data_IF_449100968897
#
_entry.id   IF_449100968897
#
_cell.length_a   1.000
_cell.length_b   1.000
_cell.length_c   1.000
_cell.angle_alpha   90.00
_cell.angle_beta   90.00
_cell.angle_gamma   90.00
#
_symmetry.space_group_name_H-M   'P 1'
#
loop_
_entity.id
_entity.type
_entity.pdbx_description
1 polymer ?
#
# COMPACT_ATOMS: atom_id res chain seq x y z
N UNK A 1 39.88 -7.02 5.28
CA UNK A 1 38.96 -5.59 5.98
C UNK A 1 37.37 -6.10 6.59
N UNK A 2 37.41 -6.21 8.15
CA UNK A 2 36.02 -6.83 8.64
C UNK A 2 35.20 -5.73 8.35
N UNK A 3 33.95 -5.41 7.76
CA UNK A 3 33.08 -4.60 7.64
C UNK A 3 31.89 -4.61 9.28
N UNK A 4 32.69 -3.93 10.17
CA UNK A 4 32.04 -4.28 11.92
C UNK A 4 30.69 -3.53 11.51
N UNK A 5 29.62 -3.73 11.32
CA UNK A 5 28.40 -3.33 11.33
C UNK A 5 27.98 -1.69 12.20
N UNK A 6 27.82 -0.96 11.90
CA UNK A 6 27.73 0.12 12.49
C UNK A 6 26.61 0.20 13.81
N UNK A 7 26.34 0.42 14.76
CA UNK A 7 25.10 0.63 15.68
C UNK A 7 24.28 1.11 15.00
N UNK A 8 23.29 0.62 15.70
CA UNK A 8 21.65 1.10 14.78
C UNK A 8 21.55 2.45 15.32
N UNK A 9 21.35 3.41 14.76
CA UNK A 9 20.87 4.63 15.05
C UNK A 9 19.81 4.75 16.12
N UNK A 10 20.29 5.46 17.36
CA UNK A 10 19.30 5.64 18.83
C UNK A 10 17.81 6.74 18.36
N UNK A 11 16.65 5.74 18.45
CA UNK A 11 15.53 6.70 17.67
C UNK A 11 15.02 6.90 19.28
N UNK A 12 14.72 8.60 19.53
CA UNK A 12 14.39 9.04 20.57
C UNK A 12 13.31 8.66 21.08
N UNK A 13 12.75 8.43 22.13
CA UNK A 13 11.71 7.65 22.90
C UNK A 13 9.99 8.81 22.91
N UNK A 14 10.48 10.02 22.64
CA UNK A 14 9.82 11.16 22.37
C UNK A 14 8.89 10.89 20.38
N UNK A 15 10.23 10.58 19.73
CA UNK A 15 9.74 10.18 18.48
C UNK A 15 9.25 9.01 17.76
N UNK A 16 9.18 7.92 19.20
CA UNK A 16 8.70 7.03 18.80
C UNK A 16 7.10 7.14 19.38
N UNK A 17 6.87 7.93 20.05
CA UNK A 17 5.71 7.99 20.63
C UNK A 17 4.98 9.15 19.47
N UNK A 18 4.94 10.09 18.75
CA UNK A 18 4.66 10.92 18.20
C UNK A 18 4.44 9.35 16.96
N UNK A 19 5.55 8.64 16.26
CA UNK A 19 5.12 8.19 15.37
C UNK A 19 3.64 7.12 16.02
N UNK A 20 3.59 6.42 16.92
CA UNK A 20 2.41 5.88 17.35
C UNK A 20 1.12 6.29 17.51
N UNK A 21 1.16 7.73 18.03
CA UNK A 21 0.26 8.55 18.03
C UNK A 21 -0.62 8.53 16.51
N UNK A 22 0.49 8.81 15.55
CA UNK A 22 0.10 9.22 14.23
C UNK A 22 -0.54 8.14 13.76
N UNK A 23 0.29 6.90 13.64
CA UNK A 23 -0.22 5.30 12.79
C UNK A 23 -1.85 4.78 14.08
N UNK A 24 -1.44 5.01 14.98
CA UNK A 24 -2.34 3.72 15.86
C UNK A 24 -3.88 5.31 15.96
N UNK A 25 -3.47 6.39 16.10
CA UNK A 25 -4.66 7.12 16.58
C UNK A 25 -5.05 8.20 15.30
N UNK A 26 -4.27 7.71 14.35
CA UNK A 26 -4.69 8.61 12.88
C UNK A 26 -4.56 10.30 12.94
N UNK A 27 -3.56 10.79 14.20
CA UNK A 27 -3.68 12.27 14.38
C UNK A 27 -2.76 12.85 13.13
N UNK A 28 -2.61 14.22 12.97
CA UNK A 28 -1.75 14.87 12.07
C UNK A 28 -0.85 15.31 12.63
N UNK A 29 0.42 14.93 11.73
CA UNK A 29 1.74 15.17 11.95
C UNK A 29 2.28 16.33 13.29
N UNK A 30 1.45 17.96 13.12
CA UNK A 30 0.81 18.52 14.31
C UNK A 30 0.80 18.17 15.68
N UNK A 31 -0.34 17.71 15.84
CA UNK A 31 -1.06 16.94 16.72
C UNK A 31 -0.44 16.10 17.53
N UNK A 32 0.52 14.99 16.68
CA UNK A 32 1.10 13.81 17.09
C UNK A 32 2.31 14.77 17.48
N UNK A 33 3.21 15.77 16.71
CA UNK A 33 4.33 16.23 17.61
C UNK A 33 3.76 16.72 19.16
N UNK A 34 3.00 17.60 18.92
CA UNK A 34 2.20 18.56 20.04
C UNK A 34 2.16 17.00 21.73
N UNK A 35 0.76 16.39 21.08
CA UNK A 35 0.97 15.12 21.77
C UNK A 35 2.15 14.80 22.97
N UNK A 36 3.28 14.20 21.62
CA UNK A 36 4.68 13.65 22.18
C UNK A 36 5.52 14.50 22.61
N UNK A 37 5.21 16.66 22.72
CA UNK A 37 6.10 17.09 23.55
C UNK A 37 7.15 17.53 22.29
N UNK A 38 7.02 17.76 21.15
CA UNK A 38 8.07 17.78 20.09
C UNK A 38 7.08 19.07 19.45
N UNK A 39 8.33 19.65 19.02
CA UNK A 39 8.07 20.74 17.46
C UNK A 39 7.52 20.30 16.49
N UNK A 40 6.34 20.48 15.98
CA UNK A 40 6.31 20.15 13.95
C UNK A 40 7.33 20.09 13.49
N UNK A 41 7.90 21.33 13.43
CA UNK A 41 9.21 21.05 12.53
C UNK A 41 10.45 20.00 13.08
N UNK A 42 10.59 19.97 13.73
CA UNK A 42 11.52 18.43 14.37
C UNK A 42 10.84 17.67 14.16
N UNK A 43 9.71 17.04 14.48
CA UNK A 43 9.28 15.96 14.24
C UNK A 43 9.32 15.51 12.98
N UNK A 44 8.43 16.84 11.40
CA UNK A 44 8.45 16.99 10.23
C UNK A 44 10.02 16.31 9.61
N UNK A 45 11.23 16.48 10.33
CA UNK A 45 12.63 16.38 9.66
C UNK A 45 12.90 15.35 10.58
N UNK A 46 12.36 14.80 11.46
CA UNK A 46 12.64 13.36 11.71
C UNK A 46 12.29 12.34 11.08
N UNK A 47 11.17 12.72 10.52
CA UNK A 47 10.89 11.66 9.38
C UNK A 47 11.32 11.46 8.52
N UNK A 48 12.30 12.41 7.76
CA UNK A 48 13.03 12.54 6.71
C UNK A 48 14.39 11.70 7.12
N UNK A 49 14.57 10.98 7.64
CA UNK A 49 15.92 10.33 8.79
C UNK A 49 15.05 8.54 8.17
N UNK A 50 16.71 8.28 7.76
CA UNK A 50 15.82 6.68 6.96
C UNK A 50 15.61 5.94 8.14
N UNK A 51 16.46 5.68 9.21
CA UNK A 51 15.89 5.09 10.54
C UNK A 51 14.55 5.05 11.27
N UNK A 52 14.10 6.76 11.27
CA UNK A 52 12.81 7.05 11.59
C UNK A 52 11.62 6.72 10.56
N UNK A 53 11.93 6.89 9.09
CA UNK A 53 11.31 6.54 8.05
C UNK A 53 10.96 4.82 8.09
N UNK A 54 11.91 4.32 8.21
CA UNK A 54 11.92 2.44 8.39
C UNK A 54 11.32 2.24 9.82
N UNK A 55 11.17 3.27 10.91
CA UNK A 55 10.41 2.87 11.83
C UNK A 55 9.01 2.51 11.71
N UNK A 56 8.73 4.05 10.79
CA UNK A 56 7.11 4.42 10.93
C UNK A 56 6.88 3.24 9.87
N UNK A 57 7.57 2.83 9.00
CA UNK A 57 6.93 1.48 7.76
C UNK A 57 6.86 0.52 8.48
N UNK A 58 7.48 0.13 9.60
CA UNK A 58 7.23 -1.37 10.79
C UNK A 58 6.42 -1.17 11.33
N UNK A 59 6.31 0.36 11.97
CA UNK A 59 4.59 0.51 12.86
C UNK A 59 3.56 0.72 12.16
N UNK A 60 3.16 0.96 10.82
CA UNK A 60 2.68 0.93 9.84
C UNK A 60 2.02 -0.60 9.30
N UNK A 61 2.86 -1.18 9.08
CA UNK A 61 2.85 -2.31 8.87
C UNK A 61 2.03 -3.77 9.86
N UNK A 62 2.76 -3.46 11.24
CA UNK A 62 2.56 -4.00 12.39
C UNK A 62 0.81 -3.54 12.83
N UNK A 63 0.80 -1.91 12.82
CA UNK A 63 -0.81 -1.99 12.86
C UNK A 63 -2.02 -2.26 12.16
N UNK A 64 -1.92 -2.70 10.74
CA UNK A 64 -2.40 -3.67 9.79
C UNK A 64 -2.29 -4.76 9.79
N UNK A 65 -1.34 -5.05 10.06
CA UNK A 65 -1.72 -6.84 10.38
C UNK A 65 -2.37 -6.97 11.43
N UNK A 66 -2.13 -6.18 13.02
CA UNK A 66 -3.17 -6.21 13.93
C UNK A 66 -4.66 -5.80 13.53
N UNK A 67 -5.19 -4.86 12.60
CA UNK A 67 -6.05 -4.85 12.12
C UNK A 67 -6.71 -5.93 11.65
N UNK A 68 -5.89 -6.38 10.65
CA UNK A 68 -6.23 -7.73 9.60
C UNK A 68 -6.62 -8.83 10.40
N UNK A 69 -5.70 -8.78 11.50
CA UNK A 69 -6.02 -10.35 12.84
C UNK A 69 -7.48 -10.19 13.08
N UNK A 70 -7.75 -9.01 13.39
CA UNK A 70 -9.15 -9.09 14.24
C UNK A 70 -10.81 -8.67 13.19
N UNK A 71 -10.13 -8.50 11.95
CA UNK A 71 -11.73 -8.41 10.97
C UNK A 71 -12.40 -9.30 11.01
N UNK A 72 -12.05 -10.76 11.18
CA UNK A 72 -13.03 -11.73 11.34
C UNK A 72 -13.99 -11.77 12.34
N UNK A 73 -13.38 -10.91 13.38
CA UNK A 73 -14.00 -10.78 14.99
C UNK A 73 -15.01 -9.73 15.09
N UNK A 74 -14.37 -8.42 14.34
CA UNK A 74 -15.05 -7.69 14.28
C UNK A 74 -16.47 -7.51 12.91
N UNK A 75 -15.99 -8.69 12.31
CA UNK A 75 -17.40 -8.55 11.66
C UNK A 75 -18.17 -9.87 11.71
N UNK A 76 -17.91 -10.87 12.46
CA UNK A 76 -19.06 -11.31 13.53
C UNK A 76 -19.44 -10.38 14.43
N UNK A 77 -19.40 -9.23 14.87
CA UNK A 77 -19.94 -8.74 16.25
C UNK A 77 -20.47 -8.05 15.02
N UNK A 78 -20.12 -7.34 14.01
CA UNK A 78 -20.99 -6.28 13.43
C UNK A 78 -22.39 -7.27 12.59
N UNK A 79 -21.94 -8.68 12.22
CA UNK A 79 -23.34 -9.39 11.81
C UNK A 79 -24.32 -9.57 12.95
N UNK A 80 -23.74 -9.53 14.50
CA UNK A 80 -24.73 -9.85 15.54
C UNK A 80 -25.55 -8.48 15.43
N UNK A 81 -24.91 -7.43 15.67
CA UNK A 81 -25.59 -6.01 15.77
C UNK A 81 -26.81 -6.11 14.80
N UNK A 82 -26.33 -6.15 13.25
CA UNK A 82 -26.97 -6.27 12.31
C UNK A 82 -28.03 -6.74 11.90
N UNK A 83 -28.22 -8.25 12.91
CA UNK A 83 -29.44 -9.58 13.26
C UNK A 83 -30.43 -8.63 14.37
N UNK A 84 -29.68 -8.45 15.22
CA UNK A 84 -30.38 -7.19 15.97
C UNK A 84 -31.36 -6.38 15.50
N UNK A 85 -30.62 -5.44 14.61
CA UNK A 85 -31.18 -4.37 13.92
C UNK A 85 -32.55 -4.95 12.88
N UNK A 86 -32.64 -5.91 12.27
CA UNK A 86 -33.24 -6.35 11.76
C UNK A 86 -34.54 -6.92 12.74
N UNK A 87 -34.19 -7.68 13.60
CA UNK A 87 -35.44 -7.58 14.99
C UNK A 87 -35.81 -7.02 15.61
N UNK A 88 -35.51 -5.80 15.60
CA UNK A 88 -35.70 -4.77 16.08
C UNK A 88 -37.11 -4.02 15.23
N UNK A 89 -38.02 -3.39 15.90
CA UNK A 89 -39.55 -2.44 15.61
C UNK A 89 -38.66 -1.31 15.21
N UNK A 90 -37.90 -0.98 16.03
CA UNK A 90 -37.41 0.89 16.56
C UNK A 90 -36.41 1.42 14.60
N UNK A 91 -36.01 0.24 14.35
CA UNK A 91 -35.28 -0.15 12.88
C UNK A 91 -36.40 0.56 11.56
N UNK A 92 -35.54 1.66 10.92
CA UNK A 92 -36.81 1.85 9.56
C UNK A 92 -36.22 0.64 8.79
N UNK A 93 -37.31 0.44 8.09
CA UNK A 93 -37.22 -0.93 6.91
C UNK A 93 -36.58 -0.43 5.85
N UNK A 94 -36.14 0.88 5.66
CA UNK A 94 -35.01 1.70 4.52
C UNK A 94 -33.57 0.88 5.07
N UNK A 95 -33.46 1.10 6.27
CA UNK A 95 -32.29 0.84 6.58
C UNK A 95 -32.46 -0.75 6.83
N UNK A 96 -33.36 -1.91 6.86
CA UNK A 96 -33.18 -3.60 7.21
C UNK A 96 -33.43 -3.50 5.67
N UNK A 97 -33.54 -3.19 4.83
CA UNK A 97 -33.55 -3.42 3.40
C UNK A 97 -32.53 -3.32 2.81
N UNK A 98 -31.54 -2.18 3.13
CA UNK A 98 -30.02 -1.58 3.11
C UNK A 98 -28.94 -3.19 3.65
N UNK A 99 -29.74 -3.30 5.23
CA UNK A 99 -28.98 -4.74 6.11
C UNK A 99 -29.28 -5.78 5.48
N UNK A 100 -29.99 -6.02 5.08
CA UNK A 100 -30.61 -7.40 4.33
C UNK A 100 -29.77 -7.71 2.89
N UNK A 101 -29.61 -6.21 2.56
CA UNK A 101 -28.58 -6.55 0.79
C UNK A 101 -27.14 -6.82 1.15
N UNK A 102 -26.69 -5.88 2.00
CA UNK A 102 -25.42 -6.13 2.72
C UNK A 102 -24.78 -7.56 2.98
N UNK A 103 -26.08 -7.99 4.10
CA UNK A 103 -25.71 -8.97 4.17
C UNK A 103 -25.82 -10.67 3.15
N UNK A 104 -26.40 -9.79 1.90
CA UNK A 104 -27.24 -11.10 0.81
C UNK A 104 -25.70 -11.12 0.04
N UNK A 105 -25.09 -10.03 -0.25
CA UNK A 105 -23.77 -9.74 -1.04
C UNK A 105 -22.39 -10.34 -0.31
N UNK A 106 -22.48 -10.94 0.83
CA UNK A 106 -21.45 -11.67 1.61
C UNK A 106 -20.90 -12.95 0.56
N UNK A 107 -19.76 -12.99 -0.02
CA UNK A 107 -19.17 -13.94 -0.97
C UNK A 107 -18.96 -13.59 -2.40
N UNK A 108 -19.32 -12.49 -2.43
CA UNK A 108 -18.87 -11.96 -4.22
C UNK A 108 -17.70 -11.77 -4.32
N UNK A 109 -16.92 -12.30 -4.36
CA UNK A 109 -15.69 -11.99 -4.57
C UNK A 109 -15.39 -10.67 -5.61
N UNK A 110 -15.10 -9.31 -5.12
CA UNK A 110 -14.85 -8.25 -6.17
C UNK A 110 -14.56 -8.80 -7.68
N UNK A 111 -15.45 -8.54 -8.67
CA UNK A 111 -14.97 -8.69 -9.65
C UNK A 111 -13.87 -8.04 -10.22
N UNK A 112 -12.75 -8.73 -10.65
CA UNK A 112 -12.04 -7.58 -10.69
C UNK A 112 -11.24 -7.59 -12.73
N UNK A 113 -12.34 -6.53 -13.19
CA UNK A 113 -12.14 -6.50 -14.34
C UNK A 113 -10.97 -5.61 -14.76
N UNK A 114 -9.88 -6.68 -15.27
CA UNK A 114 -8.46 -6.11 -15.72
C UNK A 114 -9.63 -5.68 -17.61
N UNK A 115 -8.96 -4.62 -17.95
CA UNK A 115 -8.81 -3.75 -19.33
C UNK A 115 -7.12 -3.95 -19.78
N UNK A 116 -7.36 -3.92 -20.73
CA UNK A 116 -5.82 -4.37 -21.16
C UNK A 116 -5.95 -3.44 -22.41
N UNK A 117 -5.44 -2.54 -22.36
CA UNK A 117 -5.37 -1.35 -23.97
C UNK A 117 -4.43 -1.80 -24.86
N UNK A 118 -4.86 -2.26 -25.36
CA UNK A 118 -3.93 -2.81 -26.63
C UNK A 118 -3.08 -2.05 -27.59
N UNK A 119 -3.10 -0.13 -27.15
CA UNK A 119 -2.36 0.52 -27.33
C UNK A 119 -0.77 0.55 -26.57
N UNK A 120 -0.75 -0.09 -25.54
CA UNK A 120 0.16 -0.33 -24.94
C UNK A 120 1.34 -1.45 -25.05
N UNK A 121 0.95 -2.39 -26.00
CA UNK A 121 1.20 -3.40 -26.32
C UNK A 121 2.87 -2.96 -26.87
N UNK A 122 2.92 -1.91 -27.80
CA UNK A 122 4.32 -1.40 -28.22
C UNK A 122 5.36 -0.99 -27.22
N UNK A 123 5.54 -0.91 -26.03
CA UNK A 123 6.97 -0.57 -25.67
C UNK A 123 6.70 -1.13 -24.01
N UNK A 124 7.14 -2.49 -24.25
CA UNK A 124 7.95 -3.39 -23.42
C UNK A 124 7.06 -4.45 -22.33
N UNK A 125 7.53 -5.68 -22.78
CA UNK A 125 7.91 -6.59 -22.01
C UNK A 125 5.85 -7.82 -22.15
N UNK A 126 6.59 -9.18 -23.21
CA UNK A 126 5.42 -10.16 -23.43
C UNK A 126 4.98 -9.98 -24.90
N UNK A 127 5.66 -9.78 -25.86
CA UNK A 127 5.17 -10.43 -27.33
C UNK A 127 4.58 -12.08 -27.60
N UNK A 128 3.13 -12.61 -27.70
CA UNK A 128 3.01 -13.11 -28.07
C UNK A 128 3.47 -13.92 -28.98
N UNK A 129 4.61 -15.12 -29.15
CA UNK A 129 4.89 -15.93 -30.36
C UNK A 129 4.10 -16.79 -30.42
N UNK A 130 3.75 -16.90 -31.54
CA UNK A 130 2.87 -18.11 -32.45
C UNK A 130 3.50 -19.13 -32.24
N UNK A 131 2.64 -20.30 -31.78
CA UNK A 131 3.65 -21.67 -31.97
C UNK A 131 4.47 -22.16 -33.13
N UNK A 132 5.77 -22.38 -33.76
CA UNK A 132 5.78 -22.57 -34.93
C UNK A 132 7.19 -21.14 -35.38
N UNK A 133 6.78 -19.82 -34.95
CA UNK A 133 7.94 -19.05 -35.33
C UNK A 133 9.16 -18.71 -34.30
N UNK A 134 10.49 -18.52 -35.43
CA UNK A 134 11.38 -19.06 -34.50
C UNK A 134 12.02 -16.68 -34.51
N UNK A 135 12.51 -16.23 -33.46
CA UNK A 135 12.77 -15.24 -33.23
C UNK A 135 14.29 -15.28 -33.34
N UNK A 136 14.26 -14.10 -34.63
CA UNK A 136 16.00 -14.25 -35.34
C UNK A 136 16.55 -12.54 -34.94
N UNK A 137 17.27 -12.51 -33.92
CA UNK A 137 18.15 -11.44 -33.59
C UNK A 137 18.92 -11.54 -34.40
N UNK A 138 18.75 -10.17 -35.23
CA UNK A 138 20.09 -9.65 -35.79
C UNK A 138 20.81 -8.44 -35.43
N UNK A 139 22.27 -8.95 -34.66
CA UNK A 139 22.70 -8.15 -34.33
C UNK A 139 23.28 -7.50 -35.51
N UNK A 140 23.44 -5.92 -35.74
CA UNK A 140 23.69 -5.08 -36.34
C UNK A 140 25.45 -4.97 -36.38
N UNK A 141 25.44 -5.48 -37.98
CA UNK A 141 26.51 -5.68 -38.63
C UNK A 141 27.46 -3.94 -39.10
N UNK A 142 28.79 -4.06 -38.70
CA UNK A 142 29.65 -2.42 -38.54
C UNK A 142 29.29 -2.31 -39.85
N UNK A 143 28.95 -1.00 -39.77
CA UNK A 143 28.94 0.08 -40.90
C UNK A 143 30.20 1.15 -40.89
N UNK A 144 31.37 1.02 -41.32
CA UNK A 144 32.80 2.01 -41.38
C UNK A 144 31.96 2.57 -42.20
N UNK A 145 32.06 4.31 -41.78
CA UNK A 145 32.32 5.28 -42.14
C UNK A 145 33.10 5.20 -43.71
N UNK A 146 32.56 5.37 -44.61
CA UNK A 146 33.22 5.42 -45.74
C UNK A 146 33.73 7.27 -45.86
N UNK A 147 34.75 7.85 -45.98
CA UNK A 147 35.52 9.18 -45.64
C UNK A 147 35.66 9.81 -46.91
N UNK A 148 34.99 10.39 -47.82
CA UNK A 148 35.25 11.82 -48.83
C UNK A 148 35.97 11.89 -49.55
N UNK A 149 35.63 11.39 -51.10
CA UNK A 149 36.55 12.28 -52.24
C UNK A 149 36.52 13.56 -52.08
N UNK A 150 37.68 14.13 -52.43
CA UNK A 150 38.01 15.28 -52.67
C UNK A 150 37.79 15.52 -53.93
N UNK A 151 37.27 17.07 -54.34
CA UNK A 151 37.54 17.58 -55.42
C UNK A 151 38.07 17.63 -56.90
#
# INVERSE_FOLDING_TARGET
MTNQPRPAPRISPKVRAAIEARVCKGLSIAAAAEEAGLSRTGFAKALQRPAVSDLLSQTQARFVAEVNSKRALHRARALDVAMEMLNSDKTEDRIKVKLIEILSQDGKAPAVSVHVDASTTHHGGYEFVRPGARVVEIEGGDAEPDTGFPT
#
